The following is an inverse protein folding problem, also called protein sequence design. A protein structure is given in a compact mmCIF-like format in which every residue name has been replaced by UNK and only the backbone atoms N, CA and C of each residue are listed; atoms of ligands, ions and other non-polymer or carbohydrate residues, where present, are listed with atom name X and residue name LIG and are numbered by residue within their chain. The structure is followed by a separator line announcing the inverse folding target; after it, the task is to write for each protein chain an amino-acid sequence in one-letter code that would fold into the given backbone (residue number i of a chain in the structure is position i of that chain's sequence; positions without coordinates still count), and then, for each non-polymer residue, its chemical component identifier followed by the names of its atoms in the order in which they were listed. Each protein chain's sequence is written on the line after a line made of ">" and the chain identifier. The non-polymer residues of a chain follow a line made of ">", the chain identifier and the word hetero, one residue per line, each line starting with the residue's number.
data_IF_667311961177
#
_entry.id   IF_667311961177
#
_cell.length_a   1.000
_cell.length_b   1.000
_cell.length_c   1.000
_cell.angle_alpha   90.00
_cell.angle_beta   90.00
_cell.angle_gamma   90.00
#
_symmetry.space_group_name_H-M   'P 1'
#
loop_
_entity.id
_entity.type
_entity.pdbx_description
1 polymer ?
#
# COMPACT_ATOMS: atom_id res chain seq x y z
N UNK A 1 22.78 -12.40 30.31
CA UNK A 1 21.04 -12.92 29.95
C UNK A 1 20.57 -11.24 28.70
N UNK A 2 19.92 -11.33 27.82
CA UNK A 2 19.55 -9.90 26.97
C UNK A 2 18.13 -9.94 27.65
N UNK A 3 18.01 -8.80 27.85
CA UNK A 3 16.22 -8.73 28.14
C UNK A 3 15.57 -8.21 27.06
N UNK A 4 14.30 -8.36 26.85
CA UNK A 4 13.75 -7.69 25.85
C UNK A 4 12.38 -6.66 25.86
N UNK A 5 11.76 -6.01 26.05
CA UNK A 5 10.96 -5.36 25.98
C UNK A 5 10.05 -5.67 24.96
N UNK A 6 8.70 -6.09 25.06
CA UNK A 6 8.00 -6.20 24.17
C UNK A 6 6.25 -5.59 24.48
N UNK A 7 6.07 -4.98 23.53
CA UNK A 7 4.47 -4.34 23.64
C UNK A 7 3.75 -5.26 22.19
N UNK A 8 1.98 -4.87 22.21
CA UNK A 8 1.39 -5.20 21.81
C UNK A 8 0.47 -4.64 20.90
N UNK A 9 0.64 -4.40 19.38
CA UNK A 9 0.13 -3.51 18.39
C UNK A 9 -0.42 -4.37 17.13
N UNK A 10 -1.38 -3.66 16.76
CA UNK A 10 -2.11 -4.07 15.66
C UNK A 10 -2.07 -3.23 14.71
N UNK A 11 -0.69 -3.80 14.20
CA UNK A 11 -0.56 -3.33 12.57
C UNK A 11 -1.40 -3.31 11.55
N UNK A 12 -2.46 -3.70 11.78
CA UNK A 12 -3.58 -3.21 10.36
C UNK A 12 -4.20 -2.26 10.31
N UNK A 13 -4.03 -1.66 11.75
CA UNK A 13 -5.01 -0.43 12.31
C UNK A 13 -4.33 0.53 12.88
N UNK A 14 -2.94 0.23 13.76
CA UNK A 14 -2.24 1.34 14.17
C UNK A 14 -1.06 1.35 13.56
N UNK A 15 -0.87 2.85 13.94
CA UNK A 15 0.51 3.12 13.31
C UNK A 15 1.73 2.66 14.40
N UNK A 16 3.13 2.15 13.79
CA UNK A 16 4.02 2.13 14.96
C UNK A 16 4.62 3.50 15.71
N UNK A 17 4.60 3.08 17.24
CA UNK A 17 4.76 3.82 18.27
C UNK A 17 6.12 4.70 18.23
N UNK A 18 6.75 4.32 17.09
CA UNK A 18 7.94 4.85 16.94
C UNK A 18 8.26 6.08 16.33
N UNK A 19 9.47 7.02 16.93
CA UNK A 19 9.65 7.70 15.30
C UNK A 19 10.55 7.03 13.94
N UNK A 20 10.23 8.35 13.22
CA UNK A 20 10.92 8.12 11.89
C UNK A 20 12.57 7.60 11.90
N UNK A 21 12.67 6.61 11.39
CA UNK A 21 14.34 6.40 10.90
C UNK A 21 15.21 6.04 12.42
N UNK A 22 14.03 5.24 13.55
CA UNK A 22 14.65 4.63 14.73
C UNK A 22 15.66 3.63 14.81
N UNK A 23 15.20 2.97 13.81
CA UNK A 23 15.87 1.36 13.91
C UNK A 23 16.95 0.79 12.76
N UNK A 24 17.73 0.89 13.15
CA UNK A 24 18.74 0.01 11.83
C UNK A 24 18.66 -1.54 11.26
N UNK A 25 17.40 -2.33 12.20
CA UNK A 25 16.31 -2.97 11.59
C UNK A 25 15.18 -3.86 12.00
N UNK A 26 14.47 -4.47 11.58
CA UNK A 26 13.50 -5.04 11.85
C UNK A 26 13.00 -6.57 11.49
N UNK A 27 12.67 -7.25 12.30
CA UNK A 27 12.39 -8.77 12.34
C UNK A 27 10.82 -8.78 11.72
N UNK A 28 10.03 -8.94 10.97
CA UNK A 28 8.91 -9.50 10.61
C UNK A 28 8.71 -11.51 10.51
N UNK A 29 8.25 -11.57 11.38
CA UNK A 29 8.30 -12.98 11.27
C UNK A 29 7.02 -13.80 11.41
N UNK A 30 6.53 -14.62 10.28
CA UNK A 30 5.28 -15.19 10.95
C UNK A 30 4.10 -13.69 10.66
N UNK A 31 3.92 -12.79 10.21
CA UNK A 31 2.85 -12.05 10.33
C UNK A 31 2.29 -11.88 9.28
N UNK A 32 3.14 -12.06 7.98
CA UNK A 32 2.06 -11.14 6.54
C UNK A 32 1.15 -12.24 6.40
N UNK A 33 1.03 -13.18 6.40
CA UNK A 33 0.62 -14.77 6.40
C UNK A 33 -1.07 -14.36 7.28
N UNK A 34 -0.97 -13.46 8.59
CA UNK A 34 -2.20 -13.54 9.11
C UNK A 34 -2.76 -12.23 9.29
N UNK A 35 -2.27 -11.16 7.96
CA UNK A 35 -2.86 -9.66 7.47
C UNK A 35 -4.12 -10.11 7.09
N UNK A 36 -4.71 -9.47 7.27
CA UNK A 36 -7.07 -9.20 6.72
C UNK A 36 -7.25 -8.61 5.66
N UNK A 37 -6.49 -6.94 5.57
CA UNK A 37 -6.82 -6.33 4.48
C UNK A 37 -5.27 -5.77 4.06
N UNK A 38 -4.37 -4.94 4.31
CA UNK A 38 -3.59 -4.26 4.36
C UNK A 38 -1.93 -4.52 4.44
N UNK A 39 -1.79 -5.32 3.94
CA UNK A 39 -0.01 -5.65 3.91
C UNK A 39 0.81 -4.24 3.35
N UNK A 40 0.38 -3.73 2.95
CA UNK A 40 1.28 -2.46 2.27
C UNK A 40 1.39 -1.38 3.23
N UNK A 41 0.25 -1.27 4.01
CA UNK A 41 0.31 -0.42 5.59
C UNK A 41 0.76 -0.89 6.03
N UNK A 42 1.53 -1.93 6.87
CA UNK A 42 2.42 -2.82 7.56
C UNK A 42 4.14 -2.06 7.13
N UNK A 43 4.05 -2.35 5.67
CA UNK A 43 5.19 -2.37 4.86
C UNK A 43 5.52 -0.90 4.90
N UNK A 44 4.75 0.58 5.21
CA UNK A 44 4.54 1.44 5.28
C UNK A 44 5.36 1.91 6.20
N UNK A 45 4.91 1.27 7.23
CA UNK A 45 5.26 1.70 8.95
C UNK A 45 6.44 0.85 9.15
N UNK A 46 6.48 0.03 8.60
CA UNK A 46 8.23 -0.71 8.61
C UNK A 46 9.38 0.29 7.98
N UNK A 47 8.78 0.54 6.84
CA UNK A 47 9.93 1.54 6.12
C UNK A 47 10.13 2.57 6.63
N UNK A 48 8.76 3.71 7.30
CA UNK A 48 8.91 4.42 7.95
C UNK A 48 9.98 4.31 9.53
N UNK A 49 10.11 3.13 10.22
CA UNK A 49 10.49 3.57 11.35
C UNK A 49 12.32 2.73 11.36
N UNK A 50 12.39 2.33 10.03
CA UNK A 50 13.51 1.87 9.58
C UNK A 50 14.66 3.25 9.15
N UNK A 51 15.91 3.63 9.55
CA UNK A 51 16.67 4.14 9.46
C UNK A 51 16.73 3.79 7.37
N UNK A 52 17.41 4.96 6.71
CA UNK A 52 17.80 4.91 5.54
C UNK A 52 19.12 3.82 5.36
N UNK A 53 18.70 2.90 4.65
CA UNK A 53 19.79 1.31 4.52
C UNK A 53 19.24 0.62 5.51
N UNK A 54 18.52 0.90 6.45
CA UNK A 54 18.21 -0.17 7.66
C UNK A 54 17.54 -1.80 6.90
N UNK A 55 17.62 -2.61 7.38
CA UNK A 55 17.19 -3.93 6.65
C UNK A 55 16.22 -4.74 7.27
N UNK A 56 15.47 -5.34 6.83
CA UNK A 56 14.55 -5.94 6.79
C UNK A 56 14.33 -7.52 6.77
N UNK A 57 14.22 -8.34 7.53
CA UNK A 57 14.23 -9.65 7.66
C UNK A 57 12.83 -10.03 7.53
N UNK A 58 12.05 -10.49 6.82
CA UNK A 58 10.87 -10.96 6.83
C UNK A 58 10.96 -12.66 6.61
N UNK A 59 10.00 -13.33 7.37
CA UNK A 59 9.46 -14.83 7.10
C UNK A 59 8.42 -15.17 7.33
N UNK A 60 7.40 -15.93 6.14
CA UNK A 60 6.14 -16.30 5.82
C UNK A 60 6.38 -17.54 5.43
N UNK A 61 5.38 -18.22 5.92
CA UNK A 61 5.35 -19.85 4.64
C UNK A 61 4.86 -19.47 3.36
N UNK A 62 5.56 -20.48 2.91
CA UNK A 62 5.94 -20.31 1.03
C UNK A 62 4.21 -21.90 0.91
N UNK A 63 3.59 -20.65 0.11
CA UNK A 63 1.52 -21.77 -0.22
C UNK A 63 1.90 -22.30 -1.36
N UNK A 64 3.47 -22.31 -1.83
CA UNK A 64 4.32 -23.15 -3.01
C UNK A 64 4.46 -24.34 -2.74
N UNK A 65 4.91 -24.91 -1.40
CA UNK A 65 5.78 -25.62 -0.83
C UNK A 65 5.24 -27.11 -1.29
N UNK A 66 6.14 -28.38 -1.18
CA UNK A 66 5.91 -29.21 -1.83
C UNK A 66 4.66 -30.30 -1.51
N UNK A 67 4.30 -29.58 0.38
CA UNK A 67 3.26 -30.30 0.82
C UNK A 67 1.66 -29.89 0.16
N UNK A 68 1.94 -28.83 -0.43
CA UNK A 68 0.66 -28.06 -1.06
C UNK A 68 0.56 -28.60 -1.76
N UNK A 69 1.56 -29.03 -3.03
CA UNK A 69 1.51 -29.49 -4.05
C UNK A 69 0.86 -30.62 -4.16
N UNK A 70 1.10 -31.80 -3.15
CA UNK A 70 0.85 -33.11 -3.19
C UNK A 70 -0.24 -33.33 -2.40
N UNK A 71 -0.75 -32.23 -1.41
CA UNK A 71 -2.04 -32.35 -1.10
C UNK A 71 -3.00 -31.72 -2.46
N UNK A 72 -2.84 -30.87 -3.12
CA UNK A 72 -3.31 -30.83 -4.10
C UNK A 72 -3.76 -31.84 -5.11
N UNK A 73 -2.57 -32.70 -5.36
CA UNK A 73 -2.47 -33.66 -6.37
C UNK A 73 -3.36 -34.48 -5.59
N UNK A 74 -3.78 -34.95 -4.38
CA UNK A 74 -4.38 -36.40 -3.77
C UNK A 74 -5.89 -35.35 -3.86
N UNK A 75 -6.38 -34.54 -4.09
CA UNK A 75 -7.64 -33.84 -3.84
C UNK A 75 -8.24 -33.58 -2.36
N UNK A 76 -7.09 -32.65 -1.74
CA UNK A 76 -7.15 -32.40 -0.55
C UNK A 76 -7.04 -31.02 -0.24
N UNK A 77 -7.41 -29.85 0.58
CA UNK A 77 -7.37 -28.83 0.68
C UNK A 77 -6.64 -28.02 1.16
N UNK A 78 -5.98 -27.11 1.00
CA UNK A 78 -4.56 -26.75 1.78
C UNK A 78 -5.36 -25.43 2.79
N UNK A 79 -5.65 -24.79 2.83
CA UNK A 79 -6.35 -23.60 3.61
C UNK A 79 -6.38 -24.49 5.41
N UNK A 80 -5.93 -23.95 5.92
CA UNK A 80 -6.34 -24.00 7.46
C UNK A 80 -7.91 -23.98 7.76
N UNK A 81 -8.25 -25.05 9.19
CA UNK A 81 -9.58 -25.01 8.59
C UNK A 81 -10.27 -23.82 10.17
N UNK A 82 -11.36 -23.30 9.75
CA UNK A 82 -11.69 -22.34 11.01
C UNK A 82 -11.67 -22.81 12.81
N UNK A 83 -10.86 -21.45 13.09
CA UNK A 83 -10.88 -21.88 14.93
C UNK A 83 -11.55 -20.57 15.21
N UNK A 84 -13.04 -21.02 15.40
CA UNK A 84 -14.00 -19.87 15.98
C UNK A 84 -13.20 -19.48 17.11
N UNK A 85 -12.94 -20.10 17.75
CA UNK A 85 -11.94 -19.22 19.27
C UNK A 85 -10.86 -18.67 19.19
N UNK A 86 -10.03 -18.29 18.27
CA UNK A 86 -8.76 -17.80 18.05
C UNK A 86 -8.98 -16.82 17.26
N UNK A 87 -10.14 -16.53 16.54
CA UNK A 87 -10.46 -15.43 15.56
C UNK A 87 -10.03 -15.17 14.38
N UNK A 88 -10.22 -13.79 13.42
CA UNK A 88 -9.81 -13.89 12.34
C UNK A 88 -8.28 -14.43 12.19
N UNK A 89 -7.50 -13.33 12.95
CA UNK A 89 -6.13 -13.08 13.03
C UNK A 89 -5.39 -14.85 13.16
N UNK A 90 -5.86 -15.52 13.78
CA UNK A 90 -5.06 -16.61 14.26
C UNK A 90 -4.56 -17.39 13.26
N UNK A 91 -5.57 -17.43 12.17
CA UNK A 91 -5.52 -18.16 10.69
C UNK A 91 -4.36 -17.81 10.02
N UNK A 92 -3.84 -18.31 9.10
CA UNK A 92 -3.02 -17.71 7.51
C UNK A 92 -4.80 -17.38 7.19
N UNK A 93 -4.59 -16.07 6.52
CA UNK A 93 -5.58 -15.17 5.46
C UNK A 93 -5.14 -15.94 4.50
N UNK A 94 -3.83 -15.44 3.99
CA UNK A 94 -3.76 -15.40 2.86
C UNK A 94 -1.85 -16.13 2.84
N UNK A 95 -1.39 -17.05 2.11
CA UNK A 95 -0.15 -17.27 1.95
C UNK A 95 0.71 -16.80 0.96
N UNK A 96 1.50 -16.56 0.68
CA UNK A 96 2.38 -16.32 -0.57
C UNK A 96 3.33 -16.78 -1.22
N UNK A 97 3.55 -16.79 -2.41
CA UNK A 97 5.22 -17.81 -3.04
C UNK A 97 6.02 -16.19 -2.87
N UNK A 98 7.09 -17.07 -3.31
CA UNK A 98 8.45 -16.08 -2.98
C UNK A 98 8.60 -15.33 -4.07
N UNK A 99 8.18 -15.38 -5.32
CA UNK A 99 7.76 -14.13 -6.19
C UNK A 99 6.76 -13.33 -5.89
N UNK A 100 5.61 -13.58 -5.42
CA UNK A 100 4.84 -12.74 -4.62
C UNK A 100 5.25 -11.59 -3.59
N UNK A 101 5.80 -12.51 -2.55
CA UNK A 101 6.93 -11.52 -1.40
C UNK A 101 7.97 -10.88 -2.11
N UNK A 102 8.53 -11.40 -3.16
CA UNK A 102 9.80 -10.60 -4.23
C UNK A 102 8.86 -9.10 -4.57
N UNK A 103 8.09 -9.12 -5.35
CA UNK A 103 7.33 -8.36 -5.87
C UNK A 103 6.91 -6.92 -5.03
N UNK A 104 6.32 -7.94 -3.97
CA UNK A 104 4.99 -7.08 -3.39
C UNK A 104 6.48 -5.53 -2.19
N UNK A 105 7.59 -6.66 -2.12
CA UNK A 105 8.79 -5.45 -1.40
C UNK A 105 9.38 -4.57 -2.56
N UNK A 106 9.39 -4.85 -3.48
CA UNK A 106 10.48 -4.23 -4.27
C UNK A 106 9.55 -2.44 -4.66
N UNK A 107 8.20 -3.55 -4.86
CA UNK A 107 6.65 -2.60 -5.61
C UNK A 107 7.10 -1.34 -4.31
N UNK A 108 7.66 -1.78 -2.82
CA UNK A 108 6.86 -0.98 -1.60
C UNK A 108 8.49 -0.08 -1.63
N UNK A 109 9.62 -0.36 -2.57
CA UNK A 109 11.12 0.66 -2.24
C UNK A 109 11.93 -0.43 -1.12
N UNK A 110 11.77 -1.36 -1.04
CA UNK A 110 12.88 -2.14 -0.57
C UNK A 110 13.69 -3.00 -1.84
N UNK A 111 14.93 -2.98 -1.44
CA UNK A 111 16.03 -3.75 -2.55
C UNK A 111 15.77 -5.52 -1.84
N UNK A 112 15.62 -6.44 -1.94
CA UNK A 112 15.67 -7.44 -1.79
C UNK A 112 17.13 -7.54 -2.13
N UNK A 113 17.95 -8.15 -0.59
CA UNK A 113 19.40 -8.47 -0.76
C UNK A 113 19.62 -10.01 -0.72
N UNK A 114 18.88 -10.76 -0.28
CA UNK A 114 19.03 -11.68 -0.14
C UNK A 114 17.35 -12.36 -0.22
N UNK A 115 16.52 -13.95 -0.84
CA UNK A 115 15.83 -14.75 -0.73
C UNK A 115 15.95 -15.92 -0.98
N UNK A 116 15.39 -17.05 0.09
CA UNK A 116 15.35 -18.39 0.06
C UNK A 116 14.60 -18.90 0.31
N UNK A 117 13.94 -20.03 0.14
CA UNK A 117 12.65 -21.26 0.33
C UNK A 117 13.64 -22.26 0.76
N UNK A 118 13.08 -22.74 2.06
CA UNK A 118 13.85 -23.33 3.14
C UNK A 118 12.53 -24.47 3.85
N UNK A 119 13.14 -25.12 4.16
CA UNK A 119 12.64 -26.48 5.24
C UNK A 119 12.46 -26.37 6.12
N UNK A 120 12.09 -25.93 7.22
CA UNK A 120 12.03 -25.47 8.33
C UNK A 120 12.11 -27.05 9.62
N UNK A 121 11.24 -27.56 9.09
CA UNK A 121 10.92 -29.09 9.68
C UNK A 121 12.00 -29.91 9.54
N UNK A 122 12.64 -30.79 10.75
CA UNK A 122 13.67 -32.19 10.27
C UNK A 122 12.94 -33.21 9.76
N UNK A 123 11.73 -33.25 9.26
CA UNK A 123 11.13 -34.46 8.60
C UNK A 123 11.44 -34.86 6.88
N UNK A 124 12.57 -33.59 6.49
CA UNK A 124 13.31 -33.94 4.99
C UNK A 124 13.28 -35.56 5.67
N UNK A 125 13.96 -35.81 6.59
CA UNK A 125 14.38 -37.51 6.55
C UNK A 125 13.69 -38.26 6.75
N UNK A 126 12.13 -37.85 6.81
CA UNK A 126 11.09 -38.98 7.08
C UNK A 126 10.16 -38.63 6.01
N UNK A 127 10.33 -37.81 5.33
CA UNK A 127 9.77 -38.07 3.82
C UNK A 127 10.10 -39.46 2.92
N UNK A 128 9.09 -39.93 2.67
CA UNK A 128 9.12 -41.49 1.54
C UNK A 128 10.23 -41.10 0.17
N UNK A 129 10.71 -42.12 -0.35
CA UNK A 129 11.75 -41.51 -1.42
C UNK A 129 11.06 -40.81 -2.45
N UNK A 130 9.93 -41.60 -2.54
CA UNK A 130 9.15 -40.53 -3.99
C UNK A 130 9.12 -39.36 -4.24
N UNK A 131 8.48 -38.40 -2.61
CA UNK A 131 8.70 -37.34 -2.12
C UNK A 131 9.97 -36.63 -3.02
N UNK A 132 11.13 -37.17 -2.61
CA UNK A 132 12.39 -36.58 -2.76
C UNK A 132 12.99 -36.01 -4.06
N UNK A 133 12.42 -38.07 -4.72
CA UNK A 133 12.60 -38.01 -6.70
C UNK A 133 11.87 -37.02 -6.75
N UNK A 134 10.09 -36.48 -6.63
CA UNK A 134 9.45 -35.34 -6.96
C UNK A 134 10.05 -33.97 -6.80
N UNK A 135 10.22 -33.78 -5.61
CA UNK A 135 10.81 -32.71 -5.16
C UNK A 135 12.11 -32.27 -6.28
N UNK A 136 13.07 -33.10 -6.40
CA UNK A 136 14.13 -32.77 -7.66
C UNK A 136 13.66 -33.07 -9.11
N UNK A 137 12.40 -33.62 -9.17
CA UNK A 137 11.75 -33.68 -10.66
C UNK A 137 11.43 -32.45 -10.80
N UNK A 138 11.00 -31.85 -9.92
CA UNK A 138 9.61 -30.56 -10.15
C UNK A 138 11.23 -28.95 -9.99
N UNK A 139 11.79 -29.00 -9.46
CA UNK A 139 12.99 -28.03 -9.54
C UNK A 139 13.82 -28.27 -10.87
N UNK A 140 13.97 -29.72 -11.24
CA UNK A 140 14.39 -29.41 -12.47
C UNK A 140 14.13 -29.00 -13.57
N UNK A 141 12.91 -29.41 -13.49
CA UNK A 141 11.39 -28.81 -14.67
C UNK A 141 11.22 -27.74 -14.65
N UNK A 142 11.01 -26.91 -13.64
CA UNK A 142 10.44 -25.72 -13.57
C UNK A 142 11.83 -24.61 -12.80
N UNK A 143 12.66 -25.18 -12.01
CA UNK A 143 13.45 -24.01 -11.50
C UNK A 143 13.08 -23.56 -10.09
N UNK A 144 11.98 -24.03 -9.73
CA UNK A 144 11.39 -23.62 -8.55
C UNK A 144 12.19 -24.55 -7.37
N UNK A 145 12.03 -23.65 -6.37
CA UNK A 145 12.81 -24.54 -4.62
C UNK A 145 10.78 -24.25 -4.43
N UNK A 146 10.69 -25.59 -3.51
CA UNK A 146 9.31 -25.88 -3.27
C UNK A 146 9.63 -26.10 -1.47
N UNK A 147 10.71 -25.71 -0.91
CA UNK A 147 10.62 -25.68 0.21
C UNK A 147 9.05 -24.59 1.21
N UNK A 148 9.40 -25.40 2.48
CA UNK A 148 8.20 -24.85 3.67
C UNK A 148 7.88 -23.27 3.72
N UNK A 149 9.07 -22.66 4.02
CA UNK A 149 9.05 -21.25 4.42
C UNK A 149 10.25 -20.47 3.48
N UNK A 150 9.48 -19.17 3.10
CA UNK A 150 10.33 -18.28 2.85
C UNK A 150 10.94 -17.43 3.39
N UNK A 151 12.69 -17.30 3.36
CA UNK A 151 13.30 -16.13 3.89
C UNK A 151 13.67 -14.90 2.84
N UNK A 152 13.01 -13.64 3.79
CA UNK A 152 13.60 -12.39 2.39
C UNK A 152 14.97 -11.50 3.72
N UNK A 153 15.70 -11.29 3.36
CA UNK A 153 16.53 -9.80 3.90
C UNK A 153 16.46 -8.96 2.91
N UNK A 154 15.80 -7.46 3.40
CA UNK A 154 15.65 -6.62 1.99
C UNK A 154 16.21 -5.56 3.10
N UNK A 155 16.24 -4.00 2.55
CA UNK A 155 17.13 -2.97 2.76
C UNK A 155 16.01 -2.12 2.21
N UNK A 156 16.12 -0.93 3.54
CA UNK A 156 15.10 0.04 2.92
C UNK A 156 15.91 1.22 1.94
N UNK A 157 15.50 1.31 0.37
CA UNK A 157 15.98 2.59 -0.42
C UNK A 157 15.16 3.26 -0.74
N UNK A 158 15.48 4.02 -0.63
CA UNK A 158 14.66 5.13 -1.61
C UNK A 158 13.42 6.11 -1.01
N UNK A 159 12.44 6.19 -1.79
CA UNK A 159 11.91 6.59 -1.10
C UNK A 159 10.68 5.64 -1.47
N UNK A 160 9.01 5.26 0.18
CA UNK A 160 8.58 3.88 0.12
C UNK A 160 7.44 4.77 -0.75
N UNK A 161 6.86 3.59 -1.94
CA UNK A 161 6.00 3.50 -2.95
C UNK A 161 4.64 2.73 -2.19
N UNK A 162 3.46 3.06 -2.37
CA UNK A 162 2.20 2.39 -1.91
C UNK A 162 1.78 1.64 -3.49
N UNK A 163 2.72 0.54 -3.31
CA UNK A 163 2.08 -0.27 -4.38
C UNK A 163 1.17 -1.56 -3.85
N UNK A 164 0.53 -1.13 -4.79
CA UNK A 164 -0.81 -2.01 -5.26
C UNK A 164 -1.07 -3.21 -6.15
N UNK A 165 -0.53 -4.26 -6.09
CA UNK A 165 -0.50 -5.35 -7.36
C UNK A 165 -1.77 -5.24 -7.43
N UNK A 166 -2.38 -5.83 -8.47
CA UNK A 166 -3.68 -6.34 -9.13
C UNK A 166 -3.41 -7.77 -8.99
N UNK A 167 -2.63 -8.40 -8.61
CA UNK A 167 -2.83 -9.39 -8.24
C UNK A 167 -3.09 -10.35 -6.58
N UNK A 168 -3.19 -8.96 -6.15
CA UNK A 168 -3.54 -8.96 -4.41
C UNK A 168 -4.58 -8.37 -4.48
N UNK A 169 -4.88 -6.86 -4.93
CA UNK A 169 -5.84 -5.70 -4.64
C UNK A 169 -6.54 -5.82 -5.65
N UNK A 170 -8.20 -6.06 -5.63
CA UNK A 170 -9.24 -6.04 -6.56
C UNK A 170 -9.43 -4.29 -5.64
N UNK A 171 -9.93 -3.20 -6.95
CA UNK A 171 -10.40 -2.12 -6.46
C UNK A 171 -9.92 -1.47 -5.27
N UNK A 172 -8.45 -0.92 -5.75
CA UNK A 172 -7.74 0.13 -5.02
C UNK A 172 -8.44 1.29 -4.37
N UNK A 173 -9.46 1.70 -4.34
CA UNK A 173 -10.22 2.76 -4.47
C UNK A 173 -10.72 2.27 -2.97
N UNK A 174 -10.60 1.14 -2.33
CA UNK A 174 -11.05 1.01 -0.75
C UNK A 174 -10.31 1.21 -0.47
N UNK A 175 -9.14 1.04 -0.38
CA UNK A 175 -7.75 1.13 0.36
C UNK A 175 -7.04 2.51 1.18
N UNK A 176 -8.39 3.53 0.97
CA UNK A 176 -7.86 4.86 1.18
C UNK A 176 -7.55 5.23 2.74
N UNK A 177 -6.43 5.45 2.91
CA UNK A 177 -6.34 5.84 3.97
C UNK A 177 -5.46 7.24 4.28
N UNK A 178 -5.87 8.22 4.51
CA UNK A 178 -5.78 9.61 4.92
C UNK A 178 -4.63 9.65 6.07
N UNK A 179 -3.48 9.94 5.43
CA UNK A 179 -2.52 9.67 6.11
C UNK A 179 -1.86 11.35 6.66
N UNK A 180 -1.70 11.83 5.22
CA UNK A 180 -0.59 13.04 4.97
C UNK A 180 -1.83 14.23 4.88
N UNK A 181 -1.49 15.93 4.89
CA UNK A 181 -2.16 16.61 4.91
C UNK A 181 -1.36 17.51 3.32
N UNK A 182 -1.33 16.60 2.11
CA UNK A 182 -0.79 16.50 1.25
C UNK A 182 -0.99 15.30 0.54
N UNK A 183 -1.29 15.91 -0.71
CA UNK A 183 -1.38 14.31 -2.40
C UNK A 183 0.07 14.86 -3.15
N UNK A 184 0.45 14.00 -3.16
CA UNK A 184 1.49 13.92 -4.15
C UNK A 184 1.75 13.13 -5.30
N UNK A 185 1.45 12.51 -6.28
CA UNK A 185 1.82 12.03 -7.56
C UNK A 185 2.90 11.22 -7.61
N UNK A 186 2.99 10.16 -7.11
CA UNK A 186 4.27 9.15 -7.30
C UNK A 186 4.46 8.73 -5.59
N UNK A 187 3.80 10.02 -4.66
CA UNK A 187 4.30 9.39 -3.58
C UNK A 187 3.52 9.07 -2.50
N UNK A 188 2.16 9.67 -2.48
CA UNK A 188 0.71 8.80 -1.08
C UNK A 188 -0.61 8.96 -2.41
N UNK A 189 -0.35 9.40 -3.48
CA UNK A 189 -1.98 9.25 -4.47
C UNK A 189 -2.68 7.65 -4.17
N UNK A 190 -2.06 6.51 -4.17
CA UNK A 190 -2.63 5.28 -3.86
C UNK A 190 -3.44 5.26 -3.02
N UNK A 191 -3.25 5.86 -1.51
CA UNK A 191 -3.69 6.04 -0.63
C UNK A 191 -5.04 7.05 -0.09
N UNK A 192 -4.62 8.03 -1.06
CA UNK A 192 -5.15 9.55 -0.67
C UNK A 192 -5.62 9.83 -2.06
N UNK A 193 -6.06 9.02 -2.87
CA UNK A 193 -6.92 9.50 -4.03
C UNK A 193 -7.65 8.28 -4.04
N UNK A 194 -9.42 8.63 -4.26
CA UNK A 194 -10.38 7.79 -4.16
C UNK A 194 -10.66 6.99 -5.51
N UNK A 195 -12.08 7.24 -5.81
CA UNK A 195 -12.50 6.84 -7.04
C UNK A 195 -12.34 7.66 -7.93
N UNK A 196 -12.06 7.63 -9.41
CA UNK A 196 -12.04 8.13 -10.62
C UNK A 196 -10.82 8.82 -11.12
N UNK A 197 -10.16 8.61 -11.05
CA UNK A 197 -8.73 8.76 -11.08
C UNK A 197 -8.10 7.63 -12.26
N UNK A 198 -7.54 8.55 -13.08
CA UNK A 198 -7.30 7.48 -14.43
C UNK A 198 -5.62 6.90 -13.73
N UNK A 199 -5.24 6.23 -14.69
CA UNK A 199 -3.39 5.24 -14.42
C UNK A 199 -2.84 6.66 -14.27
N UNK A 200 -1.73 6.43 -13.41
CA UNK A 200 -0.44 7.74 -13.65
C UNK A 200 0.20 7.21 -14.76
N UNK A 201 0.20 9.09 -15.30
CA UNK A 201 1.05 9.19 -16.44
C UNK A 201 2.23 10.11 -16.21
N UNK A 202 2.97 10.25 -17.09
CA UNK A 202 4.30 11.03 -16.91
C UNK A 202 4.10 12.12 -17.97
N UNK A 203 3.83 13.65 -17.48
CA UNK A 203 3.78 15.19 -18.19
C UNK A 203 4.67 15.71 -17.71
N UNK A 204 5.71 16.01 -19.08
CA UNK A 204 6.90 17.39 -19.20
C UNK A 204 7.53 16.59 -17.66
N UNK A 205 7.84 15.19 -17.63
CA UNK A 205 8.85 14.95 -16.27
C UNK A 205 8.09 15.18 -15.10
N UNK A 206 6.65 15.43 -14.66
CA UNK A 206 6.02 15.10 -13.50
C UNK A 206 4.83 14.32 -13.53
N UNK A 207 4.56 13.11 -12.47
CA UNK A 207 3.15 12.28 -12.76
C UNK A 207 2.42 13.09 -12.41
N UNK A 208 1.36 12.32 -13.16
CA UNK A 208 0.23 13.01 -12.40
C UNK A 208 -0.98 11.80 -12.73
N UNK A 209 -1.97 12.31 -12.67
CA UNK A 209 -3.07 11.76 -12.47
C UNK A 209 -4.22 12.10 -13.31
N UNK A 210 -4.97 12.00 -14.46
CA UNK A 210 -6.19 12.13 -14.43
C UNK A 210 -7.48 12.41 -14.03
N UNK A 211 -8.37 13.21 -14.06
CA UNK A 211 -9.56 13.04 -14.19
C UNK A 211 -10.71 12.32 -14.70
N UNK A 212 -11.33 11.25 -14.49
CA UNK A 212 -12.12 10.10 -15.34
C UNK A 212 -13.37 11.29 -15.68
N UNK A 213 -14.25 10.69 -16.62
CA UNK A 213 -15.32 11.17 -17.19
C UNK A 213 -16.50 11.55 -15.89
N UNK A 214 -16.43 10.69 -14.94
CA UNK A 214 -17.12 10.80 -13.84
C UNK A 214 -17.12 11.74 -12.46
N UNK A 215 -15.55 12.70 -12.78
CA UNK A 215 -15.08 13.53 -11.58
C UNK A 215 -14.12 12.33 -10.84
N UNK A 216 -13.26 12.76 -10.05
CA UNK A 216 -12.79 12.15 -8.86
C UNK A 216 -12.73 12.25 -7.87
N UNK A 217 -11.84 11.64 -6.66
CA UNK A 217 -11.74 12.16 -5.33
C UNK A 217 -10.42 12.28 -4.73
N UNK A 218 -10.36 12.78 -3.71
CA UNK A 218 -9.41 12.96 -3.00
C UNK A 218 -9.40 13.31 -1.69
N UNK A 219 -8.36 12.63 -0.35
CA UNK A 219 -8.05 13.00 0.55
C UNK A 219 -7.39 13.48 1.25
N UNK A 220 -7.22 14.29 2.27
CA UNK A 220 -6.42 15.29 3.32
C UNK A 220 -6.61 15.33 4.53
N UNK A 221 -5.77 14.99 5.36
CA UNK A 221 -5.76 15.73 7.32
C UNK A 221 -5.85 16.69 6.33
N UNK A 222 -6.50 17.59 7.35
CA UNK A 222 -6.61 19.14 8.06
C UNK A 222 -5.07 19.30 8.94
N UNK A 223 -4.64 20.61 8.15
CA UNK A 223 -3.48 20.89 9.51
C UNK A 223 -4.40 22.81 9.79
N UNK A 224 -3.50 22.13 11.45
CA UNK A 224 -4.45 23.30 12.19
C UNK A 224 -4.13 25.25 11.18
N UNK A 225 -5.01 25.98 11.72
CA UNK A 225 -3.77 27.41 11.13
C UNK A 225 -4.06 27.45 9.80
N UNK A 226 -3.99 26.72 8.73
CA UNK A 226 -3.87 26.50 7.39
C UNK A 226 -5.38 26.54 6.74
N UNK A 227 -6.18 27.79 6.24
CA UNK A 227 -7.15 27.84 5.21
C UNK A 227 -6.92 27.38 3.71
N UNK A 228 -5.93 27.90 3.62
CA UNK A 228 -5.79 27.17 1.66
C UNK A 228 -4.57 26.42 1.25
N UNK A 229 -5.92 25.76 0.22
CA UNK A 229 -5.40 24.46 -0.32
C UNK A 229 -4.85 25.04 -1.61
N UNK A 230 -3.39 24.71 -2.03
CA UNK A 230 -3.15 24.65 -3.15
C UNK A 230 -2.88 23.12 -3.74
N UNK A 231 -3.41 23.67 -5.24
CA UNK A 231 -3.49 22.56 -5.81
C UNK A 231 -2.60 22.94 -7.58
N UNK A 232 -1.85 21.90 -7.79
CA UNK A 232 -0.78 21.31 -8.97
C UNK A 232 -1.44 21.15 -9.66
N UNK A 233 -2.30 21.75 -10.95
CA UNK A 233 -3.06 20.54 -11.89
C UNK A 233 -2.35 20.67 -13.52
N UNK A 234 -2.59 20.00 -14.02
CA UNK A 234 -2.28 19.95 -15.80
C UNK A 234 -3.16 19.89 -16.62
N UNK A 235 -3.61 20.85 -17.53
CA UNK A 235 -4.35 21.00 -18.40
C UNK A 235 -3.82 20.34 -19.67
N UNK A 236 -4.37 19.49 -20.56
CA UNK A 236 -4.42 18.96 -21.51
C UNK A 236 -4.79 18.91 -22.88
N UNK A 237 -5.72 19.97 -22.49
CA UNK A 237 -6.64 21.26 -23.85
C UNK A 237 -6.74 22.21 -23.90
N UNK A 238 -6.56 22.86 -25.16
CA UNK A 238 -5.99 24.43 -25.33
C UNK A 238 -7.61 25.34 -24.93
N UNK A 239 -8.47 24.47 -24.77
CA UNK A 239 -10.15 25.39 -24.02
C UNK A 239 -9.90 25.79 -22.85
N UNK A 240 -10.35 26.92 -22.34
CA UNK A 240 -10.23 27.27 -21.11
C UNK A 240 -11.23 26.91 -20.46
N UNK A 241 -11.66 26.04 -19.54
CA UNK A 241 -12.51 25.28 -18.36
C UNK A 241 -12.46 25.54 -17.21
N UNK A 242 -13.77 25.67 -16.21
CA UNK A 242 -13.59 25.86 -15.12
C UNK A 242 -13.70 24.61 -14.72
N UNK A 243 -12.82 24.24 -13.41
CA UNK A 243 -12.73 23.16 -12.42
C UNK A 243 -13.93 23.03 -11.70
N UNK A 244 -15.16 22.50 -11.44
CA UNK A 244 -16.03 22.24 -10.44
C UNK A 244 -15.52 21.39 -9.26
N UNK A 245 -15.34 22.06 -8.07
CA UNK A 245 -15.12 20.88 -7.16
C UNK A 245 -16.09 21.79 -5.63
N UNK A 246 -15.86 20.68 -4.78
CA UNK A 246 -16.71 20.22 -3.82
C UNK A 246 -15.83 19.88 -2.56
N UNK A 247 -15.40 20.64 -1.16
CA UNK A 247 -15.09 20.07 -0.27
C UNK A 247 -15.72 20.09 0.58
N UNK A 248 -15.57 18.60 1.69
CA UNK A 248 -16.20 18.28 2.93
C UNK A 248 -15.63 17.50 3.81
N UNK A 249 -15.78 17.72 5.03
CA UNK A 249 -15.54 16.56 5.72
C UNK A 249 -15.70 15.32 5.65
N UNK A 250 -14.38 14.47 5.67
CA UNK A 250 -14.16 12.95 5.63
C UNK A 250 -14.89 12.03 6.79
N UNK A 251 -16.07 11.43 6.92
CA UNK A 251 -16.14 10.71 7.93
C UNK A 251 -17.06 11.49 8.94
N UNK A 252 -16.93 12.43 8.63
CA UNK A 252 -17.92 13.55 10.09
C UNK A 252 -19.32 13.89 9.45
N UNK A 253 -19.90 12.79 10.00
CA UNK A 253 -21.45 13.19 9.41
C UNK A 253 -22.07 14.36 10.00
N UNK A 254 -21.86 14.76 11.32
CA UNK A 254 -22.76 16.02 11.94
C UNK A 254 -21.88 17.32 11.46
N UNK A 255 -21.31 17.72 10.61
CA UNK A 255 -20.56 18.50 10.27
C UNK A 255 -20.77 19.13 9.12
N UNK A 256 -22.04 20.57 9.13
CA UNK A 256 -22.30 20.79 7.42
C UNK A 256 -21.51 21.61 6.93
N UNK A 257 -20.02 21.53 6.55
CA UNK A 257 -19.03 22.64 6.42
C UNK A 257 -18.92 22.05 5.08
N UNK A 258 -19.79 22.54 4.15
CA UNK A 258 -19.66 21.97 2.61
C UNK A 258 -18.92 23.44 2.03
N UNK A 259 -18.06 23.18 1.42
CA UNK A 259 -17.25 24.51 0.44
C UNK A 259 -17.52 23.89 -1.20
N UNK A 260 -18.08 24.83 -1.97
CA UNK A 260 -18.11 24.52 -3.57
C UNK A 260 -17.98 25.94 -3.95
N UNK A 261 -16.98 25.31 -5.28
CA UNK A 261 -16.49 26.52 -6.29
C UNK A 261 -15.77 26.13 -7.36
N UNK A 262 -15.42 26.54 -8.10
CA UNK A 262 -14.90 26.48 -9.55
C UNK A 262 -13.08 27.13 -9.82
N UNK A 263 -12.35 26.35 -10.58
CA UNK A 263 -11.32 26.35 -10.71
C UNK A 263 -10.96 27.16 -12.08
N UNK A 264 -10.72 28.63 -12.15
CA UNK A 264 -10.29 28.56 -13.81
C UNK A 264 -9.01 28.10 -14.24
N UNK A 265 -9.28 27.24 -15.30
CA UNK A 265 -7.81 26.55 -16.00
C UNK A 265 -8.12 27.55 -17.31
N UNK A 266 -6.23 27.52 -17.56
CA UNK A 266 -5.98 28.65 -19.06
C UNK A 266 -5.33 27.84 -19.86
N UNK A 267 -5.40 27.45 -20.84
CA UNK A 267 -4.47 26.89 -21.73
C UNK A 267 -3.66 25.53 -21.48
N UNK A 268 -3.20 24.90 -22.04
CA UNK A 268 -2.08 23.96 -22.20
C UNK A 268 -1.06 23.89 -20.99
N UNK A 269 -0.82 23.02 -20.29
CA UNK A 269 0.30 23.08 -19.55
C UNK A 269 -0.05 22.83 -17.67
N UNK A 270 1.26 23.85 -17.43
CA UNK A 270 0.81 23.41 -15.84
C UNK A 270 -0.41 24.78 -15.36
N UNK A 271 -1.00 23.92 -14.17
CA UNK A 271 -2.04 25.38 -13.82
C UNK A 271 -1.76 25.29 -12.42
N UNK A 272 -1.31 26.66 -11.19
CA UNK A 272 -1.06 26.61 -9.93
C UNK A 272 -2.67 26.78 -9.70
N UNK A 273 -3.70 26.50 -8.74
CA UNK A 273 -4.82 26.88 -8.25
C UNK A 273 -4.49 27.11 -6.38
N UNK A 274 -5.37 27.65 -6.06
CA UNK A 274 -5.51 27.99 -4.62
C UNK A 274 -6.92 27.99 -4.42
N UNK A 275 -7.44 27.35 -3.38
CA UNK A 275 -8.69 27.52 -2.68
C UNK A 275 -8.78 27.96 -1.11
N UNK A 276 -9.58 28.90 -0.81
CA UNK A 276 -9.44 29.25 0.39
C UNK A 276 -10.80 28.39 1.06
N UNK A 277 -10.66 27.70 2.16
CA UNK A 277 -11.91 27.11 2.94
C UNK A 277 -12.02 28.09 4.13
N UNK A 278 -13.82 28.02 4.73
CA UNK A 278 -13.61 28.53 5.36
C UNK A 278 -13.01 27.50 7.01
N UNK A 279 -12.18 28.35 7.54
CA UNK A 279 -11.91 27.64 9.02
C UNK A 279 -11.87 25.71 9.00
N UNK A 280 -11.31 24.96 8.71
CA UNK A 280 -11.35 23.47 9.27
C UNK A 280 -11.08 22.88 9.90
N UNK A 281 -10.61 24.12 11.17
CA UNK A 281 -10.04 23.68 12.28
C UNK A 281 -10.38 22.32 13.35
N UNK A 282 -12.24 22.43 13.01
CA UNK A 282 -12.78 21.18 13.64
C UNK A 282 -12.73 20.02 13.30
N UNK A 283 -12.47 19.50 11.67
CA UNK A 283 -12.64 18.50 11.31
C UNK A 283 -11.32 17.57 10.66
N UNK A 284 -11.07 16.29 11.55
CA UNK A 284 -9.31 15.66 11.16
C UNK A 284 -9.37 15.48 10.07
N UNK A 285 -9.98 15.50 8.67
CA UNK A 285 -9.93 14.89 7.50
C UNK A 285 -10.93 15.90 6.54
N UNK A 286 -10.77 15.90 5.31
CA UNK A 286 -11.07 16.49 4.36
C UNK A 286 -11.34 15.72 3.06
N UNK A 287 -12.59 15.78 2.05
CA UNK A 287 -12.86 15.46 1.10
C UNK A 287 -12.77 16.08 0.01
N UNK A 288 -12.05 15.87 -1.31
CA UNK A 288 -12.50 16.96 -2.53
C UNK A 288 -12.37 16.16 -3.73
N UNK A 289 -13.83 16.39 -4.15
CA UNK A 289 -14.42 15.98 -4.88
C UNK A 289 -14.55 16.89 -6.09
N UNK A 290 -14.02 16.33 -7.06
CA UNK A 290 -14.06 16.98 -8.59
C UNK A 290 -14.98 16.84 -9.23
N UNK A 291 -15.47 17.49 -10.05
CA UNK A 291 -17.27 17.23 -10.70
C UNK A 291 -16.74 17.29 -11.70
N UNK A 292 -15.52 17.49 -12.67
CA UNK A 292 -15.42 17.48 -14.11
C UNK A 292 -13.64 16.94 -14.14
N UNK A 293 -13.70 17.57 -15.67
CA UNK A 293 -12.15 17.10 -15.95
C UNK A 293 -11.94 16.37 -16.76
N UNK A 294 -13.01 15.49 -17.37
CA UNK A 294 -12.84 14.73 -18.36
C UNK A 294 -12.03 14.07 -19.24
N UNK A 295 -11.14 13.73 -18.38
CA UNK A 295 -9.52 13.25 -18.90
C UNK A 295 -8.51 14.39 -19.74
N UNK A 296 -9.40 15.71 -19.50
CA UNK A 296 -8.54 16.76 -19.94
C UNK A 296 -7.72 18.04 -18.92
N UNK A 297 -8.10 16.94 -17.33
CA UNK A 297 -7.53 18.06 -16.47
C UNK A 297 -6.27 16.70 -15.58
N UNK A 298 -5.38 17.11 -15.36
CA UNK A 298 -4.54 15.85 -14.28
C UNK A 298 -4.42 16.79 -13.68
N UNK A 299 -3.74 16.05 -11.69
CA UNK A 299 -3.67 16.33 -10.40
C UNK A 299 -2.03 15.63 -10.63
N UNK A 300 -1.23 16.91 -10.07
CA UNK A 300 -0.06 16.63 -9.61
C UNK A 300 0.79 16.64 -8.30
N UNK A 301 -0.14 17.46 -7.50
CA UNK A 301 0.36 17.75 -6.25
C UNK A 301 -1.10 18.43 -5.40
N UNK A 302 -1.73 18.32 -4.20
CA UNK A 302 -2.56 18.93 -3.52
C UNK A 302 -1.61 19.12 -2.26
N UNK A 303 -1.68 20.52 -1.51
CA UNK A 303 -1.19 20.75 -0.33
C UNK A 303 -2.18 21.83 0.68
N UNK A 304 -2.13 22.25 1.90
CA UNK A 304 -2.17 22.87 2.85
C UNK A 304 -1.27 23.99 2.47
N UNK A 305 -1.20 25.70 2.08
CA UNK A 305 -0.35 26.40 2.38
C UNK A 305 -1.36 27.35 3.87
N UNK A 306 -0.43 28.11 4.07
CA UNK A 306 -0.52 29.41 5.48
C UNK A 306 -1.38 30.41 4.81
#
# INVERSE_FOLDING_TARGET
>A
THEFASELYDVEREDLPFPDESFAGVLCCEVLEHLTTDPVAMLAEIHRVLRPNGWLVLTTPNSGCLRNVVDLLHGRNIYRPYALAFGPTWRHNREYTAAEVRELLLGCGFEVEHLSVEDIAPNLEHRPFGHRALHWLLRLRYGLNYGEQIFVRARRRGQFCWHYPSWLFHHTEFYVSVRRPYVRVGENDAIQLGKGWLERESSDGVLVRRIGTVGAMAYLRTRPGCSRLALELRQFEPEPRQLPLTVRPYQHASVKLEWTGEIPLGGTGRQLASVVLPQPDETPAIEIEFLGGENSVGLSAIRWDR
#
